data_IF_653541087321
#
_entry.id   IF_653541087321
#
_cell.length_a   1.000
_cell.length_b   1.000
_cell.length_c   1.000
_cell.angle_alpha   90.00
_cell.angle_beta   90.00
_cell.angle_gamma   90.00
#
_symmetry.space_group_name_H-M   'P 1'
#
loop_
_entity.id
_entity.type
_entity.pdbx_description
1 polymer ?
#
# COMPACT_ATOMS: atom_id res chain seq x y z
N UNK A 1 17.80 -15.88 -12.05
CA UNK A 1 17.21 -14.59 -11.24
C UNK A 1 17.13 -14.57 -10.15
N UNK A 2 17.50 -14.18 -8.90
CA UNK A 2 17.08 -13.67 -7.82
C UNK A 2 16.08 -13.29 -7.60
N UNK A 3 14.78 -13.78 -7.01
CA UNK A 3 13.27 -13.50 -6.03
C UNK A 3 13.98 -11.79 -5.55
N UNK A 4 15.21 -11.70 -5.02
CA UNK A 4 15.17 -10.19 -4.27
C UNK A 4 15.76 -9.43 -5.24
N UNK A 5 15.69 -9.19 -6.64
CA UNK A 5 16.10 -8.45 -7.45
C UNK A 5 14.64 -8.03 -8.41
N UNK A 6 13.80 -8.41 -8.05
CA UNK A 6 12.58 -7.95 -8.01
C UNK A 6 12.30 -6.74 -7.20
N UNK A 7 11.74 -5.10 -8.23
CA UNK A 7 11.71 -4.05 -7.40
C UNK A 7 10.26 -3.96 -7.18
N UNK A 8 9.94 -3.74 -6.67
CA UNK A 8 8.33 -4.16 -6.19
C UNK A 8 7.78 -3.31 -4.35
N UNK A 9 6.97 -3.27 -4.75
CA UNK A 9 6.18 -1.69 -3.50
C UNK A 9 6.22 -2.21 -2.44
N UNK A 10 6.26 -3.31 -2.20
CA UNK A 10 5.62 -4.47 -1.53
C UNK A 10 6.36 -5.60 -1.64
N UNK A 11 6.87 -6.31 -0.75
CA UNK A 11 7.21 -7.59 -0.89
C UNK A 11 6.44 -8.74 0.01
N UNK A 12 6.71 -10.02 -0.59
CA UNK A 12 5.92 -10.76 0.69
C UNK A 12 7.19 -11.45 1.17
N UNK A 13 7.19 -11.94 2.67
CA UNK A 13 8.47 -12.57 3.44
C UNK A 13 7.65 -13.90 4.03
N UNK A 14 8.54 -14.59 3.51
CA UNK A 14 8.16 -16.06 3.74
C UNK A 14 9.09 -16.20 5.32
N UNK A 15 8.84 -17.68 6.18
CA UNK A 15 9.58 -17.79 7.22
C UNK A 15 11.00 -18.38 6.61
N UNK A 16 11.30 -19.20 6.21
CA UNK A 16 12.55 -19.17 5.58
C UNK A 16 12.73 -18.50 4.21
N UNK A 17 13.46 -17.64 3.78
CA UNK A 17 13.67 -16.65 3.00
C UNK A 17 14.73 -17.47 2.06
N UNK A 18 15.73 -17.92 2.36
CA UNK A 18 16.61 -18.69 1.50
C UNK A 18 16.21 -20.01 0.63
N UNK A 19 14.87 -20.74 1.13
CA UNK A 19 14.01 -21.28 0.37
C UNK A 19 12.66 -21.01 0.12
N UNK A 20 13.00 -19.59 -0.42
CA UNK A 20 11.50 -18.75 -0.66
C UNK A 20 10.25 -19.05 -1.36
N UNK A 21 10.34 -19.44 -2.84
CA UNK A 21 9.30 -20.23 -2.88
C UNK A 21 8.72 -21.87 -2.31
N UNK A 22 9.69 -22.30 -1.77
CA UNK A 22 9.13 -23.49 -1.23
C UNK A 22 8.31 -23.23 0.58
N UNK A 23 9.09 -22.22 0.88
CA UNK A 23 8.58 -21.70 2.56
C UNK A 23 7.16 -20.73 2.33
N UNK A 24 6.78 -20.33 0.88
CA UNK A 24 5.63 -19.82 0.49
C UNK A 24 5.00 -20.40 0.10
N UNK A 25 4.98 -21.63 -0.14
CA UNK A 25 4.07 -23.49 -0.30
C UNK A 25 3.65 -23.77 0.69
N UNK A 26 4.59 -23.77 1.43
CA UNK A 26 4.40 -24.99 2.56
C UNK A 26 3.95 -24.16 3.92
N UNK A 27 4.58 -22.93 4.42
CA UNK A 27 4.34 -22.37 5.17
C UNK A 27 3.04 -20.66 4.91
N UNK A 28 3.40 -20.26 3.87
CA UNK A 28 2.70 -19.39 3.48
C UNK A 28 3.44 -18.06 3.72
N UNK A 29 2.72 -16.70 3.99
CA UNK A 29 3.18 -15.78 4.27
C UNK A 29 3.05 -15.18 5.31
N UNK A 30 4.70 -15.00 5.70
CA UNK A 30 4.81 -14.85 7.36
C UNK A 30 4.61 -13.46 7.79
N UNK A 31 4.78 -12.38 6.51
CA UNK A 31 4.67 -11.17 6.82
C UNK A 31 5.28 -10.54 5.54
N UNK A 32 4.07 -9.17 5.40
CA UNK A 32 4.41 -7.90 4.59
C UNK A 32 5.76 -6.78 4.90
N UNK A 33 6.64 -6.48 3.73
CA UNK A 33 7.86 -5.52 3.83
C UNK A 33 6.77 -4.59 2.96
N UNK A 34 6.64 -3.24 3.48
CA UNK A 34 6.33 -2.13 3.13
C UNK A 34 7.71 -1.76 2.38
N UNK A 35 7.87 -1.01 1.23
CA UNK A 35 9.49 -0.27 1.17
C UNK A 35 9.20 0.80 0.27
N UNK A 36 7.81 1.65 0.12
CA UNK A 36 7.76 2.76 -0.84
C UNK A 36 7.40 4.02 0.28
N UNK A 37 8.42 3.90 1.43
CA UNK A 37 8.35 4.59 2.51
C UNK A 37 9.50 5.67 2.07
N UNK A 38 9.23 6.81 1.90
CA UNK A 38 10.17 8.04 1.99
C UNK A 38 10.95 8.22 3.20
N UNK A 39 12.51 8.34 3.45
CA UNK A 39 12.82 9.05 4.95
C UNK A 39 12.74 9.96 4.95
N UNK A 40 11.95 10.46 6.27
CA UNK A 40 11.37 11.37 6.91
C UNK A 40 12.39 12.21 7.41
N UNK A 41 12.37 13.59 6.87
CA UNK A 41 14.02 14.42 7.00
C UNK A 41 13.45 15.16 8.62
N UNK A 42 12.12 15.37 9.18
CA UNK A 42 11.95 16.29 10.46
C UNK A 42 11.74 14.94 11.34
N UNK A 43 11.95 13.95 11.05
CA UNK A 43 12.02 12.88 12.27
C UNK A 43 13.76 12.38 12.53
N UNK A 44 13.85 12.77 13.54
CA UNK A 44 15.32 11.97 13.81
C UNK A 44 15.55 10.34 13.58
N UNK A 45 14.53 9.42 13.71
CA UNK A 45 14.73 8.48 13.04
C UNK A 45 14.45 7.85 11.85
N UNK A 46 14.04 8.87 11.07
CA UNK A 46 13.74 8.31 9.73
C UNK A 46 12.21 8.46 9.46
N UNK A 47 11.42 8.22 10.50
CA UNK A 47 10.04 8.41 10.72
C UNK A 47 9.52 8.16 11.65
N UNK A 48 8.28 9.11 11.85
CA UNK A 48 7.36 9.36 13.06
C UNK A 48 6.33 7.84 13.67
N UNK A 49 5.93 8.84 14.76
CA UNK A 49 5.55 7.97 15.45
C UNK A 49 3.47 7.58 14.78
N UNK A 50 3.32 8.67 13.90
CA UNK A 50 2.45 9.32 13.38
C UNK A 50 2.27 8.90 12.05
N UNK A 51 3.13 8.52 11.14
CA UNK A 51 3.83 7.74 9.80
C UNK A 51 2.91 6.13 10.56
N UNK A 52 3.91 6.04 11.54
CA UNK A 52 3.82 4.17 11.89
C UNK A 52 2.30 3.92 12.34
N UNK A 53 1.29 4.76 13.18
CA UNK A 53 0.19 4.71 13.50
C UNK A 53 -0.41 5.09 12.12
N UNK A 54 -0.67 5.61 11.57
CA UNK A 54 -1.08 5.88 10.26
C UNK A 54 -1.06 4.31 9.37
N UNK A 55 0.26 3.92 9.07
CA UNK A 55 0.77 3.02 8.32
C UNK A 55 -0.05 1.32 8.83
N UNK A 56 -0.20 1.29 10.08
CA UNK A 56 -0.91 0.32 10.61
C UNK A 56 -2.45 0.24 10.48
N UNK A 57 -3.02 1.12 10.78
CA UNK A 57 -4.39 1.51 10.71
C UNK A 57 -5.08 1.34 8.71
N UNK A 58 -3.80 1.60 8.07
CA UNK A 58 -4.33 1.74 6.64
C UNK A 58 -4.31 0.14 6.27
N UNK A 59 -2.62 -0.67 6.91
CA UNK A 59 -2.60 -2.07 6.61
C UNK A 59 -4.04 -2.80 6.63
N UNK A 60 -4.77 -2.67 8.37
CA UNK A 60 -5.73 -3.37 8.53
C UNK A 60 -7.02 -3.03 7.23
N UNK A 61 -7.31 -1.48 7.05
CA UNK A 61 -8.13 -0.79 6.23
C UNK A 61 -8.06 -1.63 4.85
N UNK A 62 -7.02 -2.26 4.33
CA UNK A 62 -6.36 -2.93 3.29
C UNK A 62 -7.16 -4.23 3.35
N UNK A 63 -6.84 -4.75 4.44
CA UNK A 63 -7.15 -6.46 4.74
C UNK A 63 -8.61 -6.29 4.95
N UNK A 64 -9.27 -5.14 5.35
CA UNK A 64 -11.01 -5.46 5.59
C UNK A 64 -11.78 -5.10 4.21
N UNK A 65 -10.94 -4.23 3.19
CA UNK A 65 -11.17 -3.51 2.01
C UNK A 65 -11.97 -4.77 1.21
N UNK A 66 -13.16 -4.93 0.74
CA UNK A 66 -13.25 -5.37 -0.92
C UNK A 66 -12.68 -5.28 -1.91
N UNK A 67 -12.16 -6.18 -2.65
CA UNK A 67 -11.42 -6.06 -3.66
C UNK A 67 -12.05 -5.82 -4.75
N UNK A 68 -11.98 -5.41 -6.06
CA UNK A 68 -12.75 -5.54 -7.66
C UNK A 68 -11.65 -6.71 -7.99
N UNK A 69 -12.53 -7.32 -9.09
CA UNK A 69 -12.27 -8.35 -9.80
C UNK A 69 -11.79 -7.42 -11.42
N UNK A 70 -11.34 -6.00 -11.03
CA UNK A 70 -10.94 -5.29 -12.45
C UNK A 70 -9.42 -6.21 -12.97
N UNK A 71 -9.63 -6.98 -14.43
CA UNK A 71 -8.78 -7.33 -14.89
C UNK A 71 -7.37 -6.43 -15.12
N UNK A 72 -7.48 -5.21 -15.43
CA UNK A 72 -6.05 -4.63 -15.09
C UNK A 72 -5.89 -3.44 -14.59
N UNK A 73 -6.07 -3.85 -13.05
CA UNK A 73 -6.17 -3.03 -11.83
C UNK A 73 -4.73 -2.89 -11.57
N UNK A 74 -3.28 -4.16 -11.85
CA UNK A 74 -2.05 -3.60 -11.25
C UNK A 74 -1.41 -2.80 -12.26
N UNK A 75 -2.00 -2.76 -14.06
CA UNK A 75 -0.99 -1.37 -14.66
C UNK A 75 -1.98 -0.58 -14.19
N UNK A 76 -2.91 -0.37 -13.92
CA UNK A 76 -3.96 1.53 -13.51
C UNK A 76 -3.29 1.66 -12.17
N UNK A 77 -2.62 0.83 -11.40
CA UNK A 77 -2.42 1.08 -9.98
C UNK A 77 -0.92 1.65 -10.22
N UNK A 78 -0.26 0.82 -10.91
CA UNK A 78 1.36 1.19 -11.93
C UNK A 78 1.50 2.55 -12.27
N UNK A 79 0.06 3.09 -12.94
CA UNK A 79 0.20 4.01 -13.85
C UNK A 79 -0.03 5.63 -12.70
N UNK A 80 -0.88 4.75 -11.69
CA UNK A 80 -1.73 5.76 -10.82
C UNK A 80 -0.34 6.68 -9.87
N UNK A 81 0.56 5.43 -9.96
CA UNK A 81 1.78 5.29 -8.97
C UNK A 81 2.50 6.63 -9.21
N UNK A 82 2.94 6.28 -10.52
CA UNK A 82 3.37 7.18 -11.86
C UNK A 82 2.84 8.51 -11.75
N UNK A 83 2.32 8.97 -11.91
CA UNK A 83 1.53 10.03 -11.88
C UNK A 83 1.51 10.69 -10.63
N UNK A 84 1.33 9.99 -9.04
CA UNK A 84 1.55 10.38 -8.13
C UNK A 84 2.71 11.04 -7.64
N UNK A 85 3.62 9.86 -7.91
CA UNK A 85 5.34 10.23 -7.74
C UNK A 85 5.62 11.39 -8.30
N UNK A 86 5.10 11.91 -9.29
CA UNK A 86 5.84 13.14 -10.15
C UNK A 86 5.05 14.61 -10.14
N UNK A 87 3.97 14.39 -10.05
CA UNK A 87 2.87 15.32 -10.12
C UNK A 87 1.57 15.21 -8.82
N UNK A 88 1.92 14.30 -7.72
CA UNK A 88 1.32 14.06 -6.38
C UNK A 88 0.90 16.02 -5.73
N UNK A 89 1.57 16.74 -5.87
CA UNK A 89 1.67 17.70 -5.47
C UNK A 89 0.51 18.79 -6.33
N UNK A 90 0.09 18.58 -7.42
CA UNK A 90 -0.78 19.37 -8.50
C UNK A 90 -2.36 18.47 -8.44
N UNK A 91 -2.99 19.17 -8.81
CA UNK A 91 -4.56 18.53 -9.11
C UNK A 91 -4.65 17.52 -10.32
N UNK A 92 -4.40 16.28 -10.22
CA UNK A 92 -4.35 15.27 -10.95
C UNK A 92 -5.71 14.17 -11.20
N UNK A 93 -6.06 13.68 -12.61
CA UNK A 93 -6.88 12.86 -12.45
C UNK A 93 -6.13 11.25 -12.64
N UNK A 94 -6.50 10.25 -11.76
CA UNK A 94 -6.16 9.08 -11.97
C UNK A 94 -7.40 8.12 -12.50
N UNK A 95 -6.57 6.76 -12.51
CA UNK A 95 -8.00 5.65 -12.88
C UNK A 95 -8.60 4.88 -11.84
N UNK A 96 -9.62 4.28 -11.71
CA UNK A 96 -10.25 3.56 -10.82
C UNK A 96 -11.07 2.57 -11.71
N UNK A 97 -10.46 1.65 -12.08
CA UNK A 97 -11.64 0.24 -12.61
C UNK A 97 -11.92 0.96 -14.43
N UNK A 98 -10.81 1.66 -15.06
CA UNK A 98 -11.00 1.89 -16.40
C UNK A 98 -11.86 2.93 -16.21
N UNK A 99 -12.22 3.92 -14.93
CA UNK A 99 -12.70 5.15 -15.05
C UNK A 99 -11.74 6.12 -14.69
N UNK A 100 -11.95 7.39 -14.68
CA UNK A 100 -10.86 8.83 -14.54
C UNK A 100 -11.49 9.02 -13.11
N UNK A 101 -10.95 9.39 -11.88
CA UNK A 101 -11.29 9.72 -10.52
C UNK A 101 -10.35 11.17 -10.37
N UNK A 102 -10.74 12.20 -9.48
CA UNK A 102 -10.05 12.93 -8.57
C UNK A 102 -9.18 12.50 -8.12
N UNK A 103 -8.04 13.16 -8.00
CA UNK A 103 -6.68 12.35 -6.82
C UNK A 103 -7.20 12.60 -5.67
N UNK A 104 -7.91 13.82 -5.34
CA UNK A 104 -8.43 14.74 -4.03
C UNK A 104 -10.21 13.96 -3.55
N UNK A 105 -10.97 13.50 -4.83
CA UNK A 105 -12.00 12.92 -4.17
C UNK A 105 -11.72 11.63 -3.61
N UNK A 106 -10.91 11.03 -4.46
CA UNK A 106 -10.47 9.90 -4.43
C UNK A 106 -9.84 9.01 -2.81
N UNK A 107 -8.87 9.98 -2.94
CA UNK A 107 -7.99 10.16 -1.38
C UNK A 107 -9.21 10.55 -0.14
N UNK A 108 -9.57 11.28 0.13
CA UNK A 108 -10.89 12.07 0.70
C UNK A 108 -11.75 10.82 0.83
N UNK A 109 -12.41 9.30 -0.19
CA UNK A 109 -13.10 8.68 0.21
C UNK A 109 -12.26 7.63 0.68
N UNK A 110 -10.97 7.64 0.46
CA UNK A 110 -10.43 6.27 1.20
C UNK A 110 -9.64 6.49 2.69
N UNK A 111 -9.51 7.99 2.94
CA UNK A 111 -9.33 8.54 4.58
C UNK A 111 -10.84 8.58 5.17
N UNK A 112 -12.03 8.72 4.85
CA UNK A 112 -13.07 8.74 5.48
C UNK A 112 -13.38 7.14 5.53
N UNK A 113 -13.23 6.25 4.68
CA UNK A 113 -13.50 4.84 4.82
C UNK A 113 -12.43 4.41 5.81
N UNK A 114 -11.06 4.47 5.92
CA UNK A 114 -10.59 4.30 7.20
C UNK A 114 -10.56 4.94 8.09
N UNK A 115 -11.13 5.93 8.68
CA UNK A 115 -11.61 6.67 9.64
C UNK A 115 -12.52 5.82 10.38
N UNK A 116 -14.09 5.55 9.52
CA UNK A 116 -15.23 4.94 9.89
C UNK A 116 -14.84 3.44 10.36
N UNK A 117 -13.83 3.38 9.71
CA UNK A 117 -13.46 1.27 10.02
C UNK A 117 -12.59 1.79 11.52
N UNK A 118 -11.57 2.39 11.93
CA UNK A 118 -11.27 2.76 12.96
C UNK A 118 -12.18 2.90 13.98
N UNK A 119 -13.14 3.56 13.67
CA UNK A 119 -14.08 4.20 14.92
C UNK A 119 -14.84 2.99 14.93
N UNK A 120 -15.76 2.35 14.51
CA UNK A 120 -16.12 0.70 14.19
C UNK A 120 -15.36 -0.03 15.23
N UNK A 121 -14.20 -0.55 14.49
CA UNK A 121 -13.49 -1.14 15.23
C UNK A 121 -12.48 -0.93 16.72
N UNK A 122 -12.30 0.38 16.59
CA UNK A 122 -11.39 1.26 18.09
C UNK A 122 -10.24 0.89 18.65
N UNK A 123 -9.84 0.84 17.08
CA UNK A 123 -8.02 0.58 17.01
C UNK A 123 -7.04 1.88 17.31
N UNK A 124 -8.05 3.18 17.97
CA UNK A 124 -7.05 3.88 18.62
C UNK A 124 -6.94 4.76 17.70
#
# INVERSE_FOLDING_TARGET
>A
DSHKELYTQIRLKAIDNNRFLESLLEDGINYLEIRSIDINPFSKAGISLDDLNFINIFTIYLLAKEESDYKNWQEEAQNNQNIISMYGQMDVTLYKDGKTISKNDWAMKILNEIKNMNDDLCLG
#
